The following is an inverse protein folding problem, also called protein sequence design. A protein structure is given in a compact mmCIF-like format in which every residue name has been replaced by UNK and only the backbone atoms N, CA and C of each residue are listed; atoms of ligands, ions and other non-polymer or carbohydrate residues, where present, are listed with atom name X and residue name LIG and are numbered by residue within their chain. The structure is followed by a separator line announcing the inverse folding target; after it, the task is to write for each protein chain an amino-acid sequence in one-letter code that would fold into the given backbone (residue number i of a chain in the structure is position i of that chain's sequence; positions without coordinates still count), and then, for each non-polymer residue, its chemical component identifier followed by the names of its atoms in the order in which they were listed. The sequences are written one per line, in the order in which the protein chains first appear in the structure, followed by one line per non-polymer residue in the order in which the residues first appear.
data_IF_257339119205
#
_entry.id   IF_257339119205
#
_cell.length_a   1.000
_cell.length_b   1.000
_cell.length_c   1.000
_cell.angle_alpha   90.00
_cell.angle_beta   90.00
_cell.angle_gamma   90.00
#
_symmetry.space_group_name_H-M   'P 1'
#
loop_
_entity.id
_entity.type
_entity.pdbx_description
1 polymer ?
#
# COMPACT_ATOMS: atom_id res chain seq x y z
N UNK A 1 -8.78 2.65 -30.26
CA UNK A 1 -8.56 1.51 -29.35
C UNK A 1 -8.17 2.29 -28.16
N UNK A 2 -8.85 2.19 -27.32
CA UNK A 2 -8.81 3.17 -25.86
C UNK A 2 -7.90 2.44 -24.83
N UNK A 3 -6.40 2.88 -24.39
CA UNK A 3 -6.27 1.60 -23.55
C UNK A 3 -6.85 2.01 -22.11
N UNK A 4 -7.66 1.58 -22.07
CA UNK A 4 -7.91 1.39 -20.59
C UNK A 4 -7.10 1.13 -19.39
N UNK A 5 -6.90 2.42 -18.51
CA UNK A 5 -5.73 2.88 -18.06
C UNK A 5 -6.22 2.02 -16.75
N UNK A 6 -5.93 1.11 -15.87
CA UNK A 6 -5.83 0.42 -14.41
C UNK A 6 -5.20 1.00 -13.73
N UNK A 7 -5.65 0.89 -12.64
CA UNK A 7 -4.99 1.72 -11.15
C UNK A 7 -5.35 0.20 -10.26
N UNK A 8 -3.80 0.14 -9.73
CA UNK A 8 -3.58 -0.43 -8.52
C UNK A 8 -3.07 -0.02 -7.57
N UNK A 9 -4.04 -0.20 -6.33
CA UNK A 9 -3.37 0.75 -5.23
C UNK A 9 -1.81 0.02 -5.04
N UNK A 10 -1.05 0.54 -4.59
CA UNK A 10 0.19 0.95 -4.35
C UNK A 10 0.47 0.96 -2.45
N UNK A 11 -0.10 1.47 -2.05
CA UNK A 11 -0.24 2.13 -0.60
C UNK A 11 -0.96 2.11 0.27
N UNK A 12 -1.26 2.38 1.73
CA UNK A 12 -1.99 2.53 2.48
C UNK A 12 -2.82 3.87 1.92
N UNK A 13 -4.28 4.26 2.77
CA UNK A 13 -4.74 5.39 1.99
C UNK A 13 -4.65 6.41 3.31
N UNK A 14 -4.36 7.50 3.34
CA UNK A 14 -4.38 8.37 4.75
C UNK A 14 -5.58 9.28 4.30
N UNK A 15 -5.55 9.98 5.62
CA UNK A 15 -6.26 11.10 5.81
C UNK A 15 -5.76 11.89 6.77
N UNK A 16 -5.33 12.97 6.27
CA UNK A 16 -4.26 13.80 7.07
C UNK A 16 -5.08 15.16 7.08
N UNK A 17 -5.29 15.45 8.43
CA UNK A 17 -6.06 16.92 8.73
C UNK A 17 -4.78 17.72 9.38
N UNK A 18 -4.65 19.05 8.23
CA UNK A 18 -3.91 19.75 8.50
C UNK A 18 -3.76 21.30 7.78
N UNK A 19 -3.48 22.03 8.62
CA UNK A 19 -3.29 23.56 8.06
C UNK A 19 -2.98 23.58 6.45
N UNK A 20 -3.02 24.01 5.90
CA UNK A 20 -2.48 24.74 4.20
C UNK A 20 -1.07 25.19 4.62
N UNK A 21 -0.19 24.84 4.14
CA UNK A 21 1.05 25.18 4.82
C UNK A 21 1.30 24.71 5.49
N UNK A 22 1.38 23.53 6.85
CA UNK A 22 1.87 23.74 7.78
C UNK A 22 3.07 21.97 7.32
N UNK A 23 2.85 21.37 6.14
CA UNK A 23 3.49 20.23 5.97
C UNK A 23 4.28 21.04 5.03
N UNK A 24 5.92 20.77 5.13
CA UNK A 24 6.94 21.03 3.72
C UNK A 24 6.66 19.74 2.95
N UNK A 25 7.14 18.98 3.37
CA UNK A 25 7.44 17.68 2.69
C UNK A 25 6.51 16.01 3.31
N UNK A 26 5.68 15.51 2.65
CA UNK A 26 5.18 14.22 2.97
C UNK A 26 5.61 12.83 2.34
N UNK A 27 6.23 11.78 3.21
CA UNK A 27 6.76 10.63 2.67
C UNK A 27 5.32 9.85 2.89
N UNK A 28 4.60 8.95 1.66
CA UNK A 28 3.87 7.95 1.61
C UNK A 28 4.19 6.80 1.25
N UNK A 29 4.32 5.62 2.15
CA UNK A 29 5.13 4.67 1.93
C UNK A 29 4.17 3.78 0.41
N UNK A 30 4.54 3.02 0.34
CA UNK A 30 4.31 2.10 -0.80
C UNK A 30 4.81 0.65 -0.91
N UNK A 31 4.24 -0.52 -1.07
CA UNK A 31 4.73 -1.69 -0.98
C UNK A 31 5.25 -2.30 -2.73
N UNK A 32 5.05 -1.80 -3.78
CA UNK A 32 5.69 -1.74 -5.09
C UNK A 32 7.25 -2.17 -5.02
N UNK A 33 8.25 -3.33 -5.68
CA UNK A 33 9.23 -3.67 -5.13
C UNK A 33 9.64 -2.83 -6.72
N UNK A 34 10.99 -2.00 -5.85
CA UNK A 34 11.54 -1.02 -7.47
C UNK A 34 12.83 -1.87 -7.83
N UNK A 35 13.19 -2.46 -6.47
CA UNK A 35 14.80 -3.02 -6.68
C UNK A 35 14.93 -3.84 -7.81
N UNK A 36 15.88 -4.27 -8.65
CA UNK A 36 15.85 -4.59 -10.05
C UNK A 36 15.55 -3.85 -11.15
N UNK A 37 14.87 -2.65 -10.93
CA UNK A 37 14.19 -1.95 -12.21
C UNK A 37 12.84 -2.26 -13.12
N UNK A 38 12.66 -3.45 -12.34
CA UNK A 38 11.55 -4.46 -13.22
C UNK A 38 10.51 -3.41 -13.31
N UNK A 39 9.96 -2.03 -12.21
CA UNK A 39 8.85 -1.17 -12.57
C UNK A 39 9.40 0.08 -12.62
N UNK A 40 8.47 0.60 -13.38
CA UNK A 40 9.39 2.04 -13.77
C UNK A 40 8.53 2.93 -12.93
N UNK A 41 9.24 3.62 -12.22
CA UNK A 41 8.66 4.46 -11.08
C UNK A 41 7.81 5.80 -11.57
N UNK A 42 8.05 5.79 -12.69
CA UNK A 42 7.11 6.70 -13.59
C UNK A 42 5.65 6.55 -13.41
N UNK A 43 5.00 5.61 -13.38
CA UNK A 43 3.85 4.34 -13.31
C UNK A 43 3.33 4.85 -11.86
N UNK A 44 4.06 5.14 -10.60
CA UNK A 44 3.95 5.53 -9.38
C UNK A 44 3.02 7.18 -9.53
N UNK A 45 1.51 7.02 -9.01
CA UNK A 45 1.05 8.59 -8.71
C UNK A 45 0.47 8.45 -7.08
N UNK A 46 0.46 9.69 -6.70
CA UNK A 46 -0.26 10.06 -5.73
C UNK A 46 -1.73 10.49 -5.85
N UNK A 47 -2.77 9.33 -5.53
CA UNK A 47 -4.36 9.89 -5.86
C UNK A 47 -4.46 10.95 -4.72
N UNK A 48 -5.79 11.76 -4.74
CA UNK A 48 -6.24 12.46 -3.78
C UNK A 48 -7.59 12.06 -4.53
N UNK A 49 -8.74 11.86 -3.70
CA UNK A 49 -10.22 11.72 -3.53
C UNK A 49 -10.73 12.99 -2.98
N UNK A 50 -11.51 13.37 -4.02
CA UNK A 50 -11.76 14.68 -3.70
C UNK A 50 -13.25 14.19 -4.56
N UNK A 51 -14.56 14.99 -4.17
CA UNK A 51 -15.61 14.80 -4.66
C UNK A 51 -16.18 15.54 -6.01
N UNK A 52 -16.55 15.15 -6.92
CA UNK A 52 -16.81 14.06 -7.65
C UNK A 52 -15.98 12.83 -8.20
N UNK A 53 -14.26 13.08 -7.87
CA UNK A 53 -13.95 11.99 -8.29
C UNK A 53 -12.16 11.42 -7.77
N UNK A 54 -11.42 11.55 -8.74
CA UNK A 54 -9.88 11.22 -8.11
C UNK A 54 -8.93 11.92 -8.80
N UNK A 55 -7.87 12.44 -8.03
CA UNK A 55 -7.11 13.89 -8.98
C UNK A 55 -5.77 13.08 -8.74
N UNK A 56 -5.05 13.28 -9.83
CA UNK A 56 -3.63 12.71 -10.07
C UNK A 56 -2.65 13.56 -9.52
N UNK A 57 -1.56 13.18 -8.82
CA UNK A 57 -0.56 14.11 -8.47
C UNK A 57 0.58 13.22 -8.46
N UNK A 58 1.62 13.94 -9.44
CA UNK A 58 2.62 13.40 -9.75
C UNK A 58 4.15 13.58 -8.51
N UNK A 59 4.13 12.46 -7.82
CA UNK A 59 5.65 12.26 -6.54
C UNK A 59 6.67 13.34 -7.35
N UNK A 60 7.34 14.08 -6.19
CA UNK A 60 7.93 15.35 -6.46
C UNK A 60 9.71 14.08 -6.48
N UNK A 61 9.62 12.89 -5.92
CA UNK A 61 10.60 11.89 -5.93
C UNK A 61 10.27 10.33 -5.47
N UNK A 62 10.07 9.46 -5.97
CA UNK A 62 10.22 7.69 -5.77
C UNK A 62 11.38 7.17 -5.56
N UNK A 63 11.11 6.80 -4.35
CA UNK A 63 12.05 6.22 -3.19
C UNK A 63 12.09 4.78 -3.42
N UNK A 64 12.70 3.78 -2.61
CA UNK A 64 12.22 2.03 -3.00
C UNK A 64 11.02 2.10 -2.24
N UNK A 65 11.16 2.40 -0.76
CA UNK A 65 9.89 2.02 -0.13
C UNK A 65 8.69 3.35 -0.17
N UNK A 66 8.72 4.00 -0.78
CA UNK A 66 7.78 5.46 -0.40
C UNK A 66 8.21 6.84 -1.52
N UNK A 67 7.04 7.24 -1.74
CA UNK A 67 7.13 8.46 -2.69
C UNK A 67 7.07 9.68 -1.32
N UNK A 68 7.23 10.86 -2.14
CA UNK A 68 7.66 12.05 -2.10
C UNK A 68 7.04 13.27 -2.57
N UNK A 69 6.19 13.75 -1.60
CA UNK A 69 5.74 15.34 -2.55
C UNK A 69 5.64 16.25 -1.53
N UNK A 70 6.12 17.37 -2.26
CA UNK A 70 6.65 17.98 -1.76
C UNK A 70 5.54 20.04 -1.77
N UNK A 71 5.54 20.70 -0.66
CA UNK A 71 4.29 21.36 -0.59
C UNK A 71 2.96 20.73 -1.02
N UNK A 72 2.41 19.43 -0.14
CA UNK A 72 1.52 18.68 -0.54
C UNK A 72 0.26 19.45 -0.22
N UNK A 73 -0.73 19.33 -1.02
CA UNK A 73 -2.12 19.40 -0.55
C UNK A 73 -2.86 18.24 -0.09
N UNK A 74 -3.65 18.39 1.04
CA UNK A 74 -4.15 17.43 1.50
C UNK A 74 -5.79 17.02 1.47
N UNK A 75 -6.13 15.75 0.89
CA UNK A 75 -7.41 15.19 1.15
C UNK A 75 -6.80 14.11 1.84
N UNK A 76 -8.12 13.09 1.39
CA UNK A 76 -7.52 11.50 1.55
C UNK A 76 -6.59 11.27 0.18
N UNK A 77 -5.83 10.88 0.39
CA UNK A 77 -4.44 10.17 -0.27
C UNK A 77 -3.89 8.92 -0.11
N UNK A 78 -3.64 8.48 -1.33
CA UNK A 78 -3.03 7.20 -1.74
C UNK A 78 -2.18 7.01 -2.39
N UNK A 79 -1.15 6.13 -2.47
CA UNK A 79 -0.20 6.09 -3.54
C UNK A 79 -0.84 4.72 -4.68
N UNK A 80 -1.04 5.11 -6.09
CA UNK A 80 -1.52 3.63 -6.88
C UNK A 80 0.09 3.95 -8.16
N UNK A 81 -0.43 2.58 -8.93
CA UNK A 81 0.32 2.38 -9.57
C UNK A 81 -0.41 2.26 -10.86
N UNK A 82 -0.13 2.84 -11.84
CA UNK A 82 -0.79 2.81 -13.00
C UNK A 82 -0.76 1.30 -13.86
N UNK A 83 -1.30 0.93 -14.21
CA UNK A 83 -1.18 -0.27 -14.68
C UNK A 83 -1.37 -0.38 -16.48
N UNK A 84 -0.79 -0.71 -16.99
CA UNK A 84 -0.85 -1.84 -18.61
C UNK A 84 -1.01 -3.08 -18.19
N UNK A 85 -2.15 -3.56 -18.71
CA UNK A 85 -2.88 -4.85 -18.37
C UNK A 85 -2.60 -5.93 -18.75
N UNK A 86 -1.07 -6.07 -19.57
CA UNK A 86 -0.32 -7.04 -19.88
C UNK A 86 0.89 -7.14 -18.75
N UNK A 87 1.19 -6.16 -17.82
CA UNK A 87 2.29 -6.17 -16.65
C UNK A 87 1.88 -6.76 -15.66
N UNK A 88 0.41 -6.69 -15.44
CA UNK A 88 0.04 -7.19 -13.83
C UNK A 88 0.69 -8.53 -13.46
N UNK A 89 0.75 -9.11 -14.24
CA UNK A 89 0.99 -11.00 -13.80
C UNK A 89 2.26 -11.11 -12.99
N UNK A 90 3.40 -10.04 -13.00
CA UNK A 90 4.73 -9.86 -12.62
C UNK A 90 5.00 -8.97 -11.80
N UNK A 91 4.09 -8.10 -11.23
CA UNK A 91 4.35 -7.23 -10.26
C UNK A 91 5.17 -7.25 -9.22
N UNK A 92 5.94 -6.85 -9.43
CA UNK A 92 6.96 -7.53 -7.62
C UNK A 92 6.53 -6.43 -6.42
N UNK A 93 6.13 -7.12 -5.40
CA UNK A 93 5.45 -6.22 -4.36
C UNK A 93 6.43 -6.43 -3.01
N UNK A 94 6.47 -5.85 -2.03
CA UNK A 94 7.06 -6.52 -0.90
C UNK A 94 5.94 -7.03 0.11
N UNK A 95 5.77 -8.04 0.83
CA UNK A 95 5.07 -8.64 1.67
C UNK A 95 5.67 -9.08 3.26
N UNK A 96 4.79 -8.96 4.18
CA UNK A 96 4.83 -9.61 5.36
C UNK A 96 4.43 -10.85 4.64
N UNK A 97 5.03 -12.30 5.63
CA UNK A 97 4.53 -13.44 5.60
C UNK A 97 3.96 -13.95 7.29
N UNK A 98 2.46 -13.92 7.02
CA UNK A 98 2.84 -14.84 8.27
C UNK A 98 1.90 -15.96 8.09
N UNK A 99 2.66 -16.99 9.38
CA UNK A 99 2.72 -18.48 9.15
C UNK A 99 1.87 -18.54 10.19
N UNK A 100 0.65 -19.39 10.42
CA UNK A 100 -0.31 -19.93 11.90
C UNK A 100 0.20 -21.20 11.56
N UNK A 101 0.28 -21.54 12.91
CA UNK A 101 0.40 -22.95 12.86
C UNK A 101 -0.90 -23.26 13.90
N UNK A 102 -1.35 -24.31 13.15
CA UNK A 102 -2.28 -24.91 13.66
C UNK A 102 -2.27 -26.64 14.56
N UNK A 103 -1.75 -27.03 15.60
CA UNK A 103 -1.30 -28.62 15.67
C UNK A 103 -2.92 -29.30 16.22
N UNK A 104 -3.07 -30.39 15.96
CA UNK A 104 -3.64 -31.57 16.31
C UNK A 104 -3.38 -32.71 16.83
N UNK A 105 -3.51 -33.50 17.52
CA UNK A 105 -2.66 -34.55 18.27
C UNK A 105 -2.39 -35.68 17.33
N UNK A 106 -3.47 -35.59 15.39
CA UNK A 106 -3.12 -36.00 14.75
C UNK A 106 -2.78 -35.78 13.13
N UNK A 107 -2.31 -34.06 13.45
CA UNK A 107 -2.43 -33.53 12.30
C UNK A 107 -1.54 -32.13 12.39
N UNK A 108 -0.81 -31.92 11.38
CA UNK A 108 -0.38 -30.64 11.87
C UNK A 108 -0.20 -29.61 10.57
N UNK A 109 -1.67 -28.65 10.57
CA UNK A 109 -1.62 -27.39 9.52
C UNK A 109 -0.53 -26.33 9.64
N UNK A 110 0.09 -25.63 8.77
CA UNK A 110 0.10 -24.51 8.51
C UNK A 110 -0.38 -23.68 7.98
N UNK A 111 -0.79 -22.90 7.92
CA UNK A 111 -1.64 -21.42 7.51
C UNK A 111 -0.69 -20.21 6.95
N UNK A 112 -0.11 -20.39 5.47
CA UNK A 112 0.88 -19.09 4.73
C UNK A 112 -0.06 -18.02 4.55
N UNK A 113 0.20 -16.99 5.08
CA UNK A 113 -0.17 -15.51 4.43
C UNK A 113 0.70 -14.38 3.94
N UNK A 114 0.24 -14.01 2.89
CA UNK A 114 1.45 -13.22 1.99
C UNK A 114 0.31 -12.08 1.80
N UNK A 115 0.91 -11.01 2.30
CA UNK A 115 0.34 -9.55 2.83
C UNK A 115 1.20 -8.32 2.54
N UNK A 116 0.78 -7.78 1.46
CA UNK A 116 1.89 -6.54 1.01
C UNK A 116 1.63 -5.68 2.41
N UNK A 117 3.08 -5.23 2.31
CA UNK A 117 3.94 -4.67 3.57
C UNK A 117 3.06 -3.01 3.57
N UNK A 118 1.92 -3.10 3.70
CA UNK A 118 1.01 -2.12 4.13
C UNK A 118 0.90 -2.23 5.49
N UNK A 119 1.42 -1.07 5.83
CA UNK A 119 1.20 -1.13 7.60
C UNK A 119 0.05 -1.05 8.15
N UNK A 120 -0.81 -0.40 7.99
CA UNK A 120 -2.45 -0.39 8.23
C UNK A 120 -2.57 -1.67 8.53
N UNK A 121 -2.13 -3.09 7.38
CA UNK A 121 -2.82 -4.35 7.20
C UNK A 121 -2.24 -5.05 8.53
N UNK A 122 -1.42 -4.63 8.91
CA UNK A 122 0.10 -5.09 9.64
C UNK A 122 -0.96 -4.69 11.18
N UNK A 123 -1.37 -3.94 11.30
CA UNK A 123 -1.79 -3.61 12.85
C UNK A 123 -2.95 -4.54 13.39
N UNK A 124 -4.14 -4.67 11.92
CA UNK A 124 -5.07 -5.10 12.13
C UNK A 124 -4.73 -6.96 12.94
N UNK A 125 -3.39 -7.17 11.47
CA UNK A 125 -3.25 -8.92 11.73
C UNK A 125 -3.07 -8.83 13.20
N UNK A 126 -1.93 -8.18 13.44
CA UNK A 126 -1.14 -8.21 15.03
C UNK A 126 -2.00 -8.32 16.17
N UNK A 127 -3.14 -6.65 15.90
CA UNK A 127 -3.93 -6.57 16.97
C UNK A 127 -5.04 -7.44 17.41
N UNK A 128 -5.17 -8.28 16.80
CA UNK A 128 -6.27 -9.39 17.01
C UNK A 128 -5.52 -10.41 18.07
N UNK A 129 -4.55 -10.16 18.62
CA UNK A 129 -3.73 -11.04 19.52
C UNK A 129 -3.93 -10.73 20.69
N UNK A 130 -4.79 -9.44 21.21
CA UNK A 130 -5.06 -9.10 22.84
C UNK A 130 -6.41 -9.42 23.08
N UNK A 131 -7.54 -10.51 22.42
CA UNK A 131 -8.71 -11.06 22.58
C UNK A 131 -7.83 -12.24 22.62
N UNK A 132 -7.39 -13.25 23.70
CA UNK A 132 -7.35 -14.03 24.03
C UNK A 132 -8.57 -14.65 25.16
N UNK A 133 -8.93 -16.11 24.94
CA UNK A 133 -10.52 -16.47 25.16
C UNK A 133 -10.24 -16.16 26.72
N UNK A 134 -10.72 -15.66 27.48
CA UNK A 134 -11.06 -15.64 29.37
C UNK A 134 -11.73 -17.22 29.80
N UNK A 135 -10.46 -17.67 30.01
CA UNK A 135 -10.61 -18.67 30.76
C UNK A 135 -11.86 -18.55 31.87
N UNK A 136 -13.11 -19.00 31.58
CA UNK A 136 -14.41 -19.53 32.68
C UNK A 136 -13.85 -20.71 33.74
#
# INVERSE_FOLDING_TARGET
MAWEQSWMVAGPLFDIKVKPGAVATVYLPHFVDLRGGCVDASLLQVVHFKEPGMLLEKPTRVELYHVVLDDPSFSPIGVFLRTIHAALRFLPVTCMVLLYHHARPDETVFHLYLIPSDCCVRKVALGARKAGPGRA
#
